data_IF_276568237111
#
_entry.id   IF_276568237111
#
_cell.length_a   1.000
_cell.length_b   1.000
_cell.length_c   1.000
_cell.angle_alpha   90.00
_cell.angle_beta   90.00
_cell.angle_gamma   90.00
#
_symmetry.space_group_name_H-M   'P 1'
#
loop_
_entity.id
_entity.type
_entity.pdbx_description
1 polymer ?
#
# COMPACT_ATOMS: atom_id res chain seq x y z
N UNK A 1 -2.07 36.36 1.75
CA UNK A 1 -1.36 35.74 0.64
C UNK A 1 -0.82 34.31 1.75
N UNK A 2 -1.39 33.76 0.57
CA UNK A 2 -1.43 32.00 1.35
C UNK A 2 -0.28 31.22 0.77
N UNK A 3 0.71 30.54 1.77
CA UNK A 3 2.03 30.02 1.21
C UNK A 3 1.99 29.58 0.22
N UNK A 4 2.95 29.29 -0.57
CA UNK A 4 3.23 28.72 -2.06
C UNK A 4 2.94 27.12 -2.20
N UNK A 5 2.98 26.35 -0.84
CA UNK A 5 2.91 24.85 -0.76
C UNK A 5 1.46 24.47 -0.82
N UNK A 6 0.51 25.45 -0.56
CA UNK A 6 -0.74 24.98 -0.69
C UNK A 6 -1.04 24.49 -2.16
N UNK A 7 -0.52 24.88 -3.56
CA UNK A 7 -0.65 24.83 -4.46
C UNK A 7 0.03 23.55 -4.84
N UNK A 8 0.72 22.83 -3.97
CA UNK A 8 1.21 21.29 -4.44
C UNK A 8 0.59 20.05 -4.43
N UNK A 9 -0.65 20.12 -4.65
CA UNK A 9 -1.57 18.83 -4.70
C UNK A 9 -2.96 19.64 -6.14
N UNK A 10 -2.26 19.86 -6.97
CA UNK A 10 -3.12 19.98 -8.16
C UNK A 10 -3.46 18.42 -8.98
N UNK A 11 -4.56 18.29 -8.80
CA UNK A 11 -5.30 16.98 -9.52
C UNK A 11 -4.82 17.22 -11.12
N UNK A 12 -3.54 16.01 -11.36
CA UNK A 12 -2.91 16.36 -12.60
C UNK A 12 -4.21 15.43 -13.66
N UNK A 13 -3.87 16.18 -15.08
CA UNK A 13 -4.54 16.22 -16.25
C UNK A 13 -4.02 14.34 -16.28
N UNK A 14 -4.56 13.77 -17.24
CA UNK A 14 -4.24 12.08 -17.35
C UNK A 14 -2.70 12.34 -18.39
N UNK A 15 -2.76 13.26 -18.68
CA UNK A 15 -1.58 14.02 -20.12
C UNK A 15 -0.44 14.48 -19.12
N UNK A 16 -0.69 14.95 -18.08
CA UNK A 16 0.34 15.47 -17.21
C UNK A 16 0.73 14.87 -16.34
N UNK A 17 0.28 13.62 -16.19
CA UNK A 17 0.66 12.47 -15.17
C UNK A 17 2.24 12.07 -15.70
N UNK A 18 3.16 13.12 -15.72
CA UNK A 18 4.60 13.34 -16.20
C UNK A 18 5.57 13.40 -14.63
N UNK A 19 4.47 12.50 -14.19
CA UNK A 19 5.45 12.58 -12.60
C UNK A 19 6.73 11.63 -12.49
N UNK A 20 7.55 12.09 -12.40
CA UNK A 20 9.20 10.58 -12.03
C UNK A 20 9.91 10.73 -13.33
N UNK A 21 10.31 11.67 -13.55
CA UNK A 21 11.83 11.81 -14.77
C UNK A 21 12.56 10.91 -13.96
N UNK A 22 12.77 9.59 -14.59
CA UNK A 22 13.79 8.74 -14.20
C UNK A 22 13.86 8.73 -12.20
N UNK A 23 12.64 8.04 -11.66
CA UNK A 23 13.10 7.17 -10.79
C UNK A 23 14.04 6.50 -10.76
N UNK A 24 15.53 6.75 -10.71
CA UNK A 24 16.60 5.31 -10.25
C UNK A 24 16.03 4.48 -9.15
N UNK A 25 15.46 4.37 -8.53
CA UNK A 25 14.59 3.74 -7.74
C UNK A 25 13.52 2.47 -7.97
N UNK A 26 13.85 1.75 -8.25
CA UNK A 26 12.96 0.63 -8.42
C UNK A 26 11.92 0.07 -7.90
N UNK A 27 12.33 0.53 -6.79
CA UNK A 27 11.03 0.20 -5.80
C UNK A 27 10.44 1.08 -4.63
N UNK A 28 9.55 1.42 -4.42
CA UNK A 28 8.97 2.20 -3.35
C UNK A 28 8.83 1.66 -1.94
N UNK A 29 8.89 2.29 -0.76
CA UNK A 29 8.17 1.72 0.49
C UNK A 29 7.61 2.28 1.34
N UNK A 30 6.20 2.60 1.52
CA UNK A 30 5.78 3.79 2.06
C UNK A 30 5.37 2.63 3.68
N UNK A 31 5.83 3.60 4.50
CA UNK A 31 5.17 3.58 5.80
C UNK A 31 5.10 4.58 6.81
N UNK A 32 4.51 3.91 7.83
CA UNK A 32 4.09 5.01 8.77
C UNK A 32 2.70 4.44 9.77
N UNK A 33 2.67 5.02 11.05
CA UNK A 33 1.53 4.48 11.88
C UNK A 33 0.45 4.59 11.71
N UNK A 34 -0.21 3.50 11.60
CA UNK A 34 -1.95 3.50 11.36
C UNK A 34 -2.66 4.44 10.32
N UNK A 35 -2.11 4.43 9.07
CA UNK A 35 -2.26 4.68 7.82
C UNK A 35 -2.91 3.61 7.22
N UNK A 36 -2.46 2.86 6.34
CA UNK A 36 -2.48 1.65 5.89
C UNK A 36 -3.08 0.08 6.60
N UNK A 37 -4.43 0.53 6.64
CA UNK A 37 -5.05 -0.53 6.68
C UNK A 37 -6.43 -0.95 6.08
N UNK A 38 -5.87 -1.71 4.84
CA UNK A 38 -7.02 -2.30 4.08
C UNK A 38 -7.40 -3.35 4.82
N UNK A 39 -8.86 -3.41 5.26
CA UNK A 39 -9.42 -4.96 5.82
C UNK A 39 -9.57 -5.72 4.48
N UNK A 40 -9.47 -6.95 4.06
CA UNK A 40 -9.69 -7.56 3.31
C UNK A 40 -10.55 -8.55 3.88
N UNK A 41 -12.06 -8.61 3.38
CA UNK A 41 -12.67 -10.21 3.63
C UNK A 41 -11.78 -11.35 3.39
N UNK A 42 -11.38 -12.33 4.77
CA UNK A 42 -11.33 -13.30 4.07
C UNK A 42 -12.17 -14.51 3.70
N UNK A 43 -12.10 -15.46 2.67
CA UNK A 43 -12.25 -16.48 2.21
C UNK A 43 -11.03 -17.74 2.46
N UNK A 44 -11.23 -18.60 3.26
CA UNK A 44 -10.57 -20.03 3.25
C UNK A 44 -11.19 -21.16 3.49
N UNK A 45 -11.20 -21.33 2.06
CA UNK A 45 -12.01 -23.09 2.03
C UNK A 45 -10.92 -24.14 1.79
N UNK A 46 -11.09 -25.38 2.77
CA UNK A 46 -10.55 -26.47 2.77
C UNK A 46 -10.78 -27.29 1.63
N UNK A 47 -9.81 -27.73 0.76
CA UNK A 47 -10.29 -28.83 -0.46
C UNK A 47 -10.45 -30.10 0.89
N UNK A 48 -11.39 -31.01 0.08
CA UNK A 48 -11.41 -32.34 0.52
C UNK A 48 -10.17 -33.24 0.96
N UNK A 49 -9.63 -32.66 -0.23
CA UNK A 49 -8.10 -33.34 -0.63
C UNK A 49 -6.81 -33.88 0.32
N UNK A 50 -6.91 -33.04 1.15
CA UNK A 50 -5.90 -33.04 2.89
C UNK A 50 -4.62 -31.50 1.98
N UNK A 51 -4.82 -31.31 0.31
CA UNK A 51 -3.81 -30.06 -0.17
C UNK A 51 -4.94 -28.95 0.49
N UNK A 52 -4.56 -28.24 1.35
CA UNK A 52 -4.71 -27.27 1.73
C UNK A 52 -4.84 -25.72 0.57
N UNK A 53 -5.80 -25.61 -0.11
CA UNK A 53 -6.16 -24.75 -1.61
C UNK A 53 -5.74 -23.36 -0.60
N UNK A 54 -5.07 -22.39 -0.74
CA UNK A 54 -4.96 -21.18 0.01
C UNK A 54 -5.44 -19.98 -1.20
N UNK A 55 -6.47 -20.04 -1.25
CA UNK A 55 -7.54 -18.88 -1.95
C UNK A 55 -7.13 -17.67 -1.27
N UNK A 56 -6.43 -16.66 -2.06
CA UNK A 56 -5.73 -15.25 -2.04
C UNK A 56 -6.60 -14.04 -2.80
N UNK A 57 -6.91 -12.88 -1.93
CA UNK A 57 -8.26 -12.04 -2.44
C UNK A 57 -7.05 -11.54 -3.08
N UNK A 58 -6.25 -10.51 -4.49
CA UNK A 58 -5.82 -10.28 -5.43
C UNK A 58 -6.70 -9.04 -6.19
N UNK A 59 -6.61 -7.63 -6.04
CA UNK A 59 -6.99 -6.93 -6.99
C UNK A 59 -6.34 -6.80 -7.84
N UNK A 60 -6.33 -7.18 -9.22
CA UNK A 60 -5.58 -7.15 -10.13
C UNK A 60 -6.61 -5.73 -11.04
N UNK A 61 -5.73 -4.92 -11.11
CA UNK A 61 -6.14 -3.88 -12.59
C UNK A 61 -5.52 -4.26 -13.53
N UNK A 62 -5.28 -3.23 -14.75
CA UNK A 62 -4.46 -3.10 -15.91
C UNK A 62 -3.50 -3.11 -15.79
N UNK A 63 -2.58 -2.62 -15.15
CA UNK A 63 -1.76 -1.83 -14.72
C UNK A 63 -0.92 -1.74 -13.70
N UNK A 64 -1.27 -2.51 -12.44
CA UNK A 64 -1.23 -2.66 -11.10
C UNK A 64 -1.50 -3.85 -10.29
N UNK A 65 -1.63 -4.63 -9.66
CA UNK A 65 -2.09 -5.48 -8.32
C UNK A 65 -1.85 -5.18 -7.14
N UNK A 66 -2.80 -5.50 -6.57
CA UNK A 66 -2.84 -5.59 -5.22
C UNK A 66 -2.57 -6.60 -4.80
N UNK A 67 -1.90 -6.95 -3.49
CA UNK A 67 -1.61 -8.14 -2.97
C UNK A 67 -1.38 -8.26 -1.13
N UNK A 68 -2.20 -8.67 -0.36
CA UNK A 68 -1.81 -8.92 1.56
C UNK A 68 -1.29 -10.41 1.38
N UNK A 69 0.04 -10.67 1.19
CA UNK A 69 0.77 -11.64 1.49
C UNK A 69 0.57 -12.10 2.85
N UNK A 70 0.32 -11.37 3.77
CA UNK A 70 0.63 -11.54 5.43
C UNK A 70 -1.00 -12.92 5.61
N UNK A 71 -2.24 -12.35 4.47
CA UNK A 71 -3.58 -13.35 4.76
C UNK A 71 -3.07 -14.66 4.99
N UNK A 72 -2.16 -15.17 4.45
CA UNK A 72 -1.74 -16.15 4.48
C UNK A 72 -0.77 -17.26 5.05
N UNK A 73 -0.35 -16.43 6.02
CA UNK A 73 0.18 -17.29 7.34
C UNK A 73 1.94 -17.90 6.97
N UNK A 74 1.69 -19.42 6.91
CA UNK A 74 3.11 -20.03 6.93
C UNK A 74 3.74 -20.67 5.60
N UNK A 75 2.34 -19.62 4.54
CA UNK A 75 2.78 -20.41 2.95
C UNK A 75 3.09 -18.66 2.50
N UNK A 76 3.23 -18.09 3.17
CA UNK A 76 3.64 -16.51 2.60
C UNK A 76 4.88 -16.54 1.63
N UNK A 77 5.86 -17.15 2.08
CA UNK A 77 7.01 -17.34 1.06
C UNK A 77 6.76 -18.24 -0.49
N UNK A 78 5.84 -19.14 -0.79
CA UNK A 78 5.52 -19.62 -1.83
C UNK A 78 4.50 -18.52 -2.69
N UNK A 79 3.91 -17.71 -1.77
CA UNK A 79 3.20 -16.89 -2.77
C UNK A 79 3.55 -15.91 -3.11
N UNK A 80 4.39 -15.18 -2.43
CA UNK A 80 5.42 -14.00 -3.02
C UNK A 80 5.91 -14.97 -4.19
N UNK A 81 6.54 -15.77 -4.05
CA UNK A 81 7.14 -16.16 -5.29
C UNK A 81 6.43 -16.70 -6.70
N UNK A 82 5.53 -17.16 -6.26
CA UNK A 82 4.73 -17.47 -7.39
C UNK A 82 3.83 -16.12 -8.29
N UNK A 83 3.50 -15.54 -7.13
CA UNK A 83 2.53 -13.72 -7.79
C UNK A 83 3.72 -13.17 -8.54
N UNK A 84 4.92 -12.99 -8.13
CA UNK A 84 5.63 -12.28 -8.94
C UNK A 84 5.98 -12.86 -10.35
N UNK A 85 6.33 -14.16 -10.30
CA UNK A 85 6.27 -14.93 -11.44
C UNK A 85 5.01 -14.74 -11.97
N UNK A 86 3.78 -14.97 -12.10
CA UNK A 86 2.68 -14.88 -12.48
C UNK A 86 2.79 -13.43 -13.64
N UNK A 87 3.04 -12.22 -12.58
CA UNK A 87 2.97 -11.16 -13.23
C UNK A 87 4.28 -10.66 -14.26
N UNK A 88 5.37 -11.70 -13.67
CA UNK A 88 6.13 -11.07 -14.71
C UNK A 88 6.35 -11.92 -16.13
N UNK A 89 5.49 -12.60 -16.45
CA UNK A 89 5.44 -13.98 -17.40
C UNK A 89 4.27 -12.95 -18.03
N UNK A 90 2.89 -12.44 -17.42
CA UNK A 90 1.87 -11.76 -18.36
C UNK A 90 2.72 -10.67 -18.86
N UNK A 91 3.70 -10.00 -18.46
CA UNK A 91 3.91 -8.66 -19.54
C UNK A 91 4.53 -8.98 -20.85
N UNK A 92 4.98 -10.43 -20.82
CA UNK A 92 5.72 -10.81 -22.49
C UNK A 92 4.63 -11.51 -23.57
N UNK A 93 3.53 -10.92 -23.14
CA UNK A 93 2.53 -11.40 -24.20
C UNK A 93 1.29 -10.09 -25.02
N UNK A 94 1.73 -9.20 -24.76
CA UNK A 94 1.75 -7.60 -24.79
C UNK A 94 2.61 -6.94 -25.28
N UNK A 95 3.38 -6.82 -26.82
CA UNK A 95 5.08 -6.20 -27.16
C UNK A 95 4.09 -4.89 -27.71
N UNK A 96 2.90 -4.71 -28.02
CA UNK A 96 2.73 -3.71 -28.98
C UNK A 96 1.64 -2.16 -28.56
N UNK A 97 1.57 -2.29 -26.58
CA UNK A 97 0.95 -1.10 -26.41
C UNK A 97 1.09 -1.17 -25.07
N UNK A 98 1.89 -2.01 -24.34
CA UNK A 98 1.71 -1.81 -22.76
C UNK A 98 2.90 -1.25 -22.22
N UNK A 99 3.05 -0.51 -21.11
CA UNK A 99 4.29 0.13 -20.68
C UNK A 99 5.22 -0.70 -20.32
N UNK A 100 6.61 -0.63 -20.41
CA UNK A 100 7.75 -1.60 -19.71
C UNK A 100 7.30 -2.22 -18.43
N UNK A 101 6.81 -1.58 -17.42
CA UNK A 101 6.99 -2.35 -16.33
C UNK A 101 5.30 -2.40 -16.12
N UNK A 102 5.14 -3.79 -14.98
CA UNK A 102 3.64 -3.54 -14.28
C UNK A 102 3.80 -3.46 -13.03
N UNK A 103 2.62 -2.75 -11.52
CA UNK A 103 3.61 -2.26 -10.45
C UNK A 103 2.87 -3.32 -9.91
N UNK A 104 3.69 -3.95 -8.91
CA UNK A 104 3.11 -4.80 -8.04
C UNK A 104 2.97 -3.94 -6.30
N UNK A 105 1.92 -3.89 -5.67
CA UNK A 105 1.48 -3.28 -3.98
C UNK A 105 1.11 -4.59 -3.27
N UNK A 106 2.16 -4.71 -2.61
CA UNK A 106 2.09 -5.52 -1.16
C UNK A 106 2.12 -4.79 -0.31
N UNK A 107 0.64 -5.35 0.85
CA UNK A 107 0.57 -4.69 2.14
C UNK A 107 1.02 -5.66 3.24
N UNK A 108 1.24 -4.70 4.20
CA UNK A 108 1.57 -5.35 5.17
C UNK A 108 3.21 -5.71 5.28
N UNK A 109 3.88 -5.31 4.47
CA UNK A 109 5.09 -6.36 4.45
C UNK A 109 5.84 -6.92 5.81
N UNK A 110 5.45 -5.60 6.66
CA UNK A 110 6.17 -6.14 8.18
C UNK A 110 6.17 -7.27 9.01
N UNK A 111 4.38 -7.68 8.49
CA UNK A 111 3.84 -9.33 9.24
C UNK A 111 4.56 -10.31 8.34
N UNK A 112 4.99 -10.09 7.64
CA UNK A 112 5.60 -11.33 6.61
C UNK A 112 6.72 -11.98 7.32
N UNK A 113 7.00 -12.99 7.63
CA UNK A 113 7.94 -14.27 8.26
C UNK A 113 9.27 -13.86 7.18
N UNK A 114 10.73 -13.96 7.82
CA UNK A 114 11.94 -13.39 7.70
C UNK A 114 11.97 -14.18 6.18
N UNK A 115 11.89 -15.56 6.07
CA UNK A 115 12.16 -16.98 5.13
C UNK A 115 11.05 -15.87 3.76
N UNK A 116 10.37 -15.34 3.97
CA UNK A 116 9.15 -14.29 3.04
C UNK A 116 9.62 -13.38 2.39
N UNK A 117 10.08 -12.21 3.75
CA UNK A 117 11.24 -11.43 2.96
C UNK A 117 12.47 -11.39 2.63
N UNK A 118 13.16 -12.18 2.56
CA UNK A 118 14.20 -13.06 1.86
C UNK A 118 13.68 -13.40 0.60
N UNK A 119 12.79 -14.15 0.71
CA UNK A 119 12.70 -14.57 -0.73
C UNK A 119 12.10 -13.10 -1.61
N UNK A 120 11.23 -12.59 -1.13
CA UNK A 120 10.68 -11.12 -1.63
C UNK A 120 11.73 -10.37 -2.81
N UNK A 121 12.78 -10.47 -1.47
CA UNK A 121 14.33 -9.49 -2.08
C UNK A 121 14.85 -10.70 -2.73
N UNK A 122 14.99 -11.83 -3.29
CA UNK A 122 15.57 -12.63 -4.30
C UNK A 122 15.04 -12.33 -6.05
N UNK A 123 13.25 -12.34 -5.44
CA UNK A 123 12.42 -12.05 -6.98
C UNK A 123 12.58 -10.63 -7.24
N UNK A 124 12.48 -9.67 -6.35
CA UNK A 124 12.77 -8.21 -6.39
C UNK A 124 13.91 -7.52 -7.27
N UNK A 125 15.33 -8.81 -7.18
CA UNK A 125 16.37 -8.70 -7.83
C UNK A 125 16.15 -9.45 -9.13
N UNK A 126 15.61 -10.43 -9.14
CA UNK A 126 15.18 -11.21 -10.62
C UNK A 126 14.38 -10.56 -11.44
N UNK A 127 13.50 -10.18 -10.85
CA UNK A 127 12.30 -9.06 -12.36
C UNK A 127 12.23 -7.75 -11.84
N UNK A 128 13.21 -7.34 -11.52
CA UNK A 128 13.16 -5.29 -11.13
C UNK A 128 13.20 -4.89 -13.18
N UNK A 129 13.62 -5.53 -14.04
CA UNK A 129 13.18 -4.73 -15.41
C UNK A 129 11.92 -4.88 -15.47
N UNK A 130 11.29 -5.90 -15.03
CA UNK A 130 9.87 -5.93 -15.67
C UNK A 130 8.58 -5.74 -14.58
N UNK A 131 9.14 -5.50 -13.15
CA UNK A 131 8.09 -5.18 -12.45
C UNK A 131 8.71 -4.29 -11.54
N UNK A 132 8.17 -3.35 -10.78
CA UNK A 132 8.28 -2.06 -10.12
C UNK A 132 6.98 -2.62 -8.28
N UNK A 133 8.28 -2.82 -7.16
CA UNK A 133 7.20 -2.53 -6.37
C UNK A 133 6.90 -1.89 -4.99
N UNK A 134 6.30 -1.67 -4.97
CA UNK A 134 5.67 -0.46 -3.79
C UNK A 134 5.34 -1.55 -2.33
N UNK A 135 6.05 -1.73 -1.69
CA UNK A 135 5.89 -1.93 -0.14
C UNK A 135 5.10 -1.17 0.73
N UNK A 136 3.89 -1.48 1.45
CA UNK A 136 3.03 -0.81 2.67
C UNK A 136 3.60 -1.60 3.52
N UNK A 137 4.16 -0.90 4.98
CA UNK A 137 4.19 -1.22 6.20
C UNK A 137 3.65 -0.27 7.55
N UNK A 138 3.60 -1.00 8.47
CA UNK A 138 3.12 -0.08 9.53
C UNK A 138 4.62 0.15 9.93
N UNK A 139 5.57 -0.61 10.47
CA UNK A 139 6.73 -0.51 11.30
C UNK A 139 7.85 -1.17 10.30
N UNK A 140 9.09 0.21 9.70
CA UNK A 140 10.36 0.03 8.57
C UNK A 140 10.89 -0.91 9.23
N UNK A 141 10.92 -1.03 10.78
CA UNK A 141 12.22 -1.76 11.57
C UNK A 141 11.62 -3.13 12.07
N UNK A 142 10.52 -3.69 11.51
CA UNK A 142 10.07 -4.82 11.04
C UNK A 142 10.87 -5.68 10.09
N UNK A 143 10.77 -4.72 8.80
CA UNK A 143 11.58 -5.28 7.25
C UNK A 143 12.92 -5.35 7.51
N UNK A 144 13.24 -6.26 6.44
CA UNK A 144 14.74 -6.54 6.96
C UNK A 144 16.11 -5.75 6.06
N UNK A 145 16.89 -5.31 6.49
CA UNK A 145 18.20 -4.20 6.00
C UNK A 145 18.20 -4.42 4.76
N UNK A 146 17.80 -5.51 3.64
CA UNK A 146 18.30 -5.68 2.68
C UNK A 146 16.84 -5.41 1.46
N UNK A 147 15.93 -5.30 2.08
CA UNK A 147 14.76 -4.47 1.35
C UNK A 147 14.48 -3.35 1.75
N UNK A 148 14.75 -2.94 2.71
CA UNK A 148 15.16 -1.42 3.06
C UNK A 148 16.17 -0.71 2.34
N UNK A 149 17.17 -1.02 2.02
CA UNK A 149 18.72 -0.32 1.07
C UNK A 149 18.15 -0.17 -0.36
N UNK A 150 17.13 -1.03 -0.60
CA UNK A 150 16.73 -1.61 -2.09
C UNK A 150 15.63 -0.44 -2.44
N UNK A 151 14.54 -0.16 -1.71
CA UNK A 151 13.88 0.82 -1.93
C UNK A 151 13.59 1.88 -1.21
N UNK A 152 13.18 3.06 -1.86
CA UNK A 152 12.06 4.73 -1.39
C UNK A 152 11.84 4.23 -0.64
N UNK A 153 12.51 4.70 1.08
CA UNK A 153 11.51 4.93 2.19
C UNK A 153 10.84 6.20 1.98
N UNK A 154 9.58 6.43 1.93
CA UNK A 154 8.38 7.66 2.23
C UNK A 154 7.68 7.25 3.33
N UNK A 155 8.10 7.86 4.83
CA UNK A 155 7.75 8.16 5.72
C UNK A 155 6.24 9.36 5.40
N UNK A 156 4.95 8.62 6.12
CA UNK A 156 4.02 8.65 6.33
C UNK A 156 3.67 8.77 7.36
N UNK A 157 3.95 10.25 7.79
CA UNK A 157 3.57 10.72 9.13
C UNK A 157 2.08 10.71 9.48
N UNK A 158 1.40 10.39 10.85
CA UNK A 158 0.14 10.52 11.56
C UNK A 158 -0.39 11.63 11.15
N UNK A 159 -1.82 12.34 10.84
CA UNK A 159 -2.27 13.50 11.55
C UNK A 159 -2.18 13.81 12.08
N UNK A 160 -1.75 15.71 12.26
CA UNK A 160 -1.94 16.21 13.61
C UNK A 160 -3.46 16.55 14.09
N UNK A 161 -3.75 16.17 15.39
CA UNK A 161 -5.06 16.33 16.05
C UNK A 161 -5.68 17.86 15.24
N UNK A 162 -5.27 19.07 14.40
CA UNK A 162 -5.83 19.86 13.61
C UNK A 162 -6.17 19.81 12.91
N UNK A 163 -5.48 19.03 11.75
CA UNK A 163 -5.58 18.27 10.53
C UNK A 163 -6.43 16.91 10.25
N UNK A 164 -6.95 16.73 11.84
CA UNK A 164 -8.47 15.71 12.09
C UNK A 164 -9.06 16.15 11.80
N UNK A 165 -9.20 17.04 12.83
CA UNK A 165 -10.35 18.44 13.28
C UNK A 165 -10.94 19.04 11.97
N UNK A 166 -10.20 19.52 11.12
CA UNK A 166 -10.41 19.98 9.55
C UNK A 166 -11.14 19.10 8.94
N UNK A 167 -10.78 17.78 8.89
CA UNK A 167 -11.31 16.73 7.80
C UNK A 167 -12.45 16.45 8.31
N UNK A 168 -12.49 16.31 9.82
CA UNK A 168 -14.01 16.04 10.39
C UNK A 168 -15.26 16.93 10.28
N UNK A 169 -14.67 17.94 9.87
CA UNK A 169 -15.79 19.43 9.93
C UNK A 169 -16.01 19.32 8.17
N UNK A 170 -15.00 18.97 7.34
CA UNK A 170 -15.52 19.05 6.17
C UNK A 170 -15.68 17.74 5.59
N UNK A 171 -16.08 17.22 6.01
CA UNK A 171 -17.24 15.44 6.17
C UNK A 171 -18.72 15.69 6.79
N UNK A 172 -18.35 16.36 8.14
CA UNK A 172 -19.35 16.81 8.35
C UNK A 172 -20.46 18.01 8.08
N UNK A 173 -19.37 19.21 7.04
CA UNK A 173 -20.22 19.98 6.29
C UNK A 173 -20.94 19.80 4.52
N UNK A 174 -20.40 18.15 4.24
CA UNK A 174 -20.92 17.51 2.92
C UNK A 174 -21.95 16.80 3.47
N UNK A 175 -21.62 16.28 4.62
CA UNK A 175 -23.17 15.13 4.97
C UNK A 175 -24.27 16.08 5.51
N UNK A 176 -24.25 17.33 5.42
CA UNK A 176 -25.00 18.42 6.18
C UNK A 176 -25.20 18.20 7.36
N UNK A 177 -24.85 17.69 8.27
CA UNK A 177 -24.54 17.49 9.83
C UNK A 177 -23.78 19.19 10.39
N UNK A 178 -24.65 19.24 11.48
CA UNK A 178 -23.75 20.05 12.70
C UNK A 178 -22.62 19.40 13.47
N UNK A 179 -21.46 19.56 13.48
CA UNK A 179 -20.40 19.38 14.22
C UNK A 179 -19.98 20.59 15.34
N UNK A 180 -20.08 20.23 17.05
CA UNK A 180 -19.42 21.35 17.45
C UNK A 180 -17.94 21.30 17.40
N UNK A 181 -16.65 22.23 17.22
CA UNK A 181 -15.72 22.20 17.60
C UNK A 181 -15.04 21.01 18.24
N UNK A 182 -15.76 21.63 19.55
CA UNK A 182 -15.03 20.94 21.04
C UNK A 182 -15.55 19.35 20.36
N UNK A 183 -16.42 18.96 20.04
CA UNK A 183 -16.57 17.78 20.17
C UNK A 183 -15.54 17.01 18.65
N UNK A 184 -15.68 17.70 17.69
CA UNK A 184 -14.49 17.50 16.47
C UNK A 184 -12.83 17.08 17.43
N UNK A 185 -12.73 18.23 18.50
CA UNK A 185 -11.84 18.08 18.85
C UNK A 185 -11.27 16.89 19.74
N UNK A 186 -12.64 16.66 20.72
CA UNK A 186 -12.53 15.52 21.33
C UNK A 186 -12.37 14.38 21.01
N UNK A 187 -13.05 13.98 19.60
CA UNK A 187 -13.06 12.86 18.81
C UNK A 187 -11.63 12.72 18.59
N UNK A 188 -10.94 13.65 17.76
CA UNK A 188 -9.59 13.66 17.46
C UNK A 188 -8.45 13.37 18.57
N UNK A 189 -8.47 13.73 19.76
CA UNK A 189 -7.69 13.21 20.65
C UNK A 189 -8.42 12.03 21.16
N UNK A 190 -9.70 11.41 21.32
CA UNK A 190 -9.22 9.88 21.42
C UNK A 190 -9.18 8.85 20.53
N UNK A 191 -9.53 9.67 19.15
CA UNK A 191 -8.75 8.72 18.16
C UNK A 191 -7.20 8.16 17.95
N UNK A 192 -6.25 8.70 19.06
CA UNK A 192 -4.77 8.37 18.67
C UNK A 192 -4.07 8.68 17.61
N UNK A 193 -4.36 9.86 16.92
CA UNK A 193 -3.95 10.34 15.49
C UNK A 193 -4.39 9.14 14.74
N UNK A 194 -5.98 8.47 15.03
CA UNK A 194 -5.59 7.42 13.68
C UNK A 194 -6.85 8.02 13.38
N UNK A 195 -7.01 8.44 11.58
CA UNK A 195 -8.22 9.21 10.99
C UNK A 195 -9.35 8.16 10.69
N UNK A 196 -9.14 6.87 10.57
CA UNK A 196 -10.32 6.17 10.19
C UNK A 196 -11.06 5.98 11.58
N UNK A 197 -10.24 5.75 12.75
CA UNK A 197 -11.12 5.46 13.78
C UNK A 197 -11.78 6.87 14.29
N UNK A 198 -11.29 8.35 13.88
CA UNK A 198 -11.93 9.61 14.22
C UNK A 198 -13.02 9.49 13.54
N UNK A 199 -12.95 9.01 12.06
CA UNK A 199 -14.08 9.14 11.06
C UNK A 199 -15.48 7.73 11.44
N UNK A 200 -15.21 6.90 12.27
CA UNK A 200 -15.56 5.69 12.82
C UNK A 200 -16.79 5.86 14.20
N UNK A 201 -16.02 6.94 15.07
CA UNK A 201 -16.44 6.94 16.33
C UNK A 201 -17.63 8.37 16.54
#
# INVERSE_FOLDING_TARGET
>A
MVPDWYYAFKKLRPDENRLLTKFDFNSIMLYGSNSFVKTWGQFSMVSKDGRQKVEIITIARNYHIEVNPSDVGIYDRVVIQELLKTVAQTQQLDSHTQREFIVVVLMEVDKLTKDAQNALRQTMEKYMATCRIILCCNSSSKVIPAIRSRCLGVRVAAPSVKVITSILQNICRKECLSLPAELAQRIAEKSNRNLRRAILM
#
